data_IF_473048024434
#
_entry.id   IF_473048024434
#
_cell.length_a   1.000
_cell.length_b   1.000
_cell.length_c   1.000
_cell.angle_alpha   90.00
_cell.angle_beta   90.00
_cell.angle_gamma   90.00
#
_symmetry.space_group_name_H-M   'P 1'
#
loop_
_entity.id
_entity.type
_entity.pdbx_description
1 polymer ?
#
# COMPACT_ATOMS: atom_id res chain seq x y z
N UNK A 1 -5.10 -20.17 4.31
CA UNK A 1 -4.61 -21.16 3.81
C UNK A 1 -3.14 -20.85 3.54
N UNK A 2 -2.16 -21.39 3.27
CA UNK A 2 -1.08 -21.65 2.02
C UNK A 2 -1.11 -22.49 1.38
N UNK A 3 -1.53 -22.71 0.01
CA UNK A 3 -2.16 -24.08 -0.04
C UNK A 3 -1.80 -24.08 -1.57
N UNK A 4 -0.26 -24.24 -2.10
CA UNK A 4 0.29 -24.41 -3.32
C UNK A 4 0.71 -22.93 -4.23
N UNK A 5 2.10 -23.49 -4.26
CA UNK A 5 3.17 -22.91 -5.78
C UNK A 5 2.59 -21.64 -6.20
N UNK A 6 1.71 -20.64 -5.61
CA UNK A 6 1.36 -19.34 -6.04
C UNK A 6 2.63 -18.01 -5.89
N UNK A 7 2.85 -17.25 -6.98
CA UNK A 7 4.17 -16.63 -6.59
C UNK A 7 2.99 -15.07 -7.04
N UNK A 8 2.15 -14.60 -6.64
CA UNK A 8 1.23 -13.67 -6.70
C UNK A 8 2.43 -12.78 -7.73
N UNK A 9 2.20 -12.13 -8.82
CA UNK A 9 2.87 -11.06 -9.74
C UNK A 9 1.96 -9.45 -8.86
N UNK A 10 2.58 -8.92 -9.60
CA UNK A 10 2.23 -7.32 -9.40
C UNK A 10 0.86 -7.21 -9.26
N UNK A 11 0.35 -7.37 -10.62
CA UNK A 11 -1.02 -7.44 -11.33
C UNK A 11 -2.23 -7.96 -10.46
N UNK A 12 -1.57 -8.71 -9.30
CA UNK A 12 -2.50 -9.54 -8.49
C UNK A 12 -2.51 -9.21 -7.49
N UNK A 13 -0.91 -8.54 -6.96
CA UNK A 13 -1.18 -7.45 -5.82
C UNK A 13 -2.09 -6.58 -5.74
N UNK A 14 -1.86 -5.62 -6.88
CA UNK A 14 -2.71 -4.34 -7.22
C UNK A 14 -4.04 -4.71 -7.20
N UNK A 15 -4.75 -5.55 -7.60
CA UNK A 15 -6.08 -6.04 -7.88
C UNK A 15 -6.61 -6.65 -6.09
N UNK A 16 -6.22 -7.37 -5.67
CA UNK A 16 -6.10 -7.60 -4.19
C UNK A 16 -6.26 -6.21 -3.42
N UNK A 17 -5.22 -5.45 -3.65
CA UNK A 17 -5.32 -3.96 -2.47
C UNK A 17 -6.32 -3.07 -3.08
N UNK A 18 -6.49 -2.67 -4.06
CA UNK A 18 -7.38 -1.97 -4.71
C UNK A 18 -8.94 -2.56 -4.29
N UNK A 19 -9.44 -3.97 -4.58
CA UNK A 19 -10.54 -4.54 -3.72
C UNK A 19 -10.49 -3.89 -2.27
N UNK A 20 -9.27 -4.31 -1.37
CA UNK A 20 -9.42 -4.43 -0.58
C UNK A 20 -9.66 -2.52 0.10
N UNK A 21 -9.27 -1.78 -0.54
CA UNK A 21 -9.62 -0.13 -0.58
C UNK A 21 -11.24 0.02 -0.91
N UNK A 22 -11.63 -0.39 -2.17
CA UNK A 22 -12.68 -0.21 -2.19
C UNK A 22 -14.16 -0.72 -1.18
N UNK A 23 -13.65 -1.78 -0.75
CA UNK A 23 -14.18 -2.61 0.55
C UNK A 23 -13.99 -1.83 1.98
N UNK A 24 -13.66 -0.55 1.92
CA UNK A 24 -13.54 -0.02 3.06
C UNK A 24 -12.16 -0.74 4.17
N UNK A 25 -11.74 -1.87 3.70
CA UNK A 25 -11.14 -2.48 4.41
C UNK A 25 -9.78 -2.64 4.70
N UNK A 26 -9.06 -1.77 4.98
CA UNK A 26 -7.90 -1.18 5.22
C UNK A 26 -6.52 -1.43 6.08
N UNK A 27 -7.45 -2.67 7.34
CA UNK A 27 -6.42 -3.44 7.44
C UNK A 27 -6.10 -4.48 6.59
N UNK A 28 -6.56 -5.30 6.15
CA UNK A 28 -6.40 -6.36 5.23
C UNK A 28 -5.78 -5.62 4.20
N UNK A 29 -5.88 -4.25 2.89
CA UNK A 29 -5.02 -3.45 2.30
C UNK A 29 -3.34 -3.62 2.88
N UNK A 30 -3.38 -3.02 4.08
CA UNK A 30 -1.95 -2.96 4.59
C UNK A 30 -1.47 -4.18 5.01
N UNK A 31 -1.96 -5.77 5.59
CA UNK A 31 -1.57 -6.72 5.27
C UNK A 31 -1.11 -6.98 4.05
N UNK A 32 -1.79 -6.85 2.70
CA UNK A 32 -1.32 -7.12 1.66
C UNK A 32 -0.08 -5.98 0.87
N UNK A 33 0.03 -5.12 1.27
CA UNK A 33 0.70 -4.21 1.02
C UNK A 33 2.49 -4.66 1.52
N UNK A 34 2.55 -5.11 2.76
CA UNK A 34 3.10 -5.78 3.72
C UNK A 34 3.56 -6.65 3.32
N UNK A 35 2.49 -7.84 2.86
CA UNK A 35 3.04 -9.14 1.86
C UNK A 35 4.08 -9.01 0.72
N UNK A 36 3.91 -7.87 -0.31
CA UNK A 36 3.92 -6.80 -1.07
C UNK A 36 6.03 -6.75 -1.19
N UNK A 37 5.57 -6.20 0.18
CA UNK A 37 6.81 -5.27 0.62
C UNK A 37 8.23 -6.57 0.91
N UNK A 38 7.64 -7.14 1.21
CA UNK A 38 8.37 -8.45 2.26
C UNK A 38 9.03 -9.71 1.04
N UNK A 39 7.93 -9.48 -0.08
CA UNK A 39 8.83 -10.11 -1.06
C UNK A 39 9.32 -9.27 -1.82
N UNK A 40 9.91 -8.17 -1.91
CA UNK A 40 10.96 -7.04 -2.29
C UNK A 40 10.07 -6.32 -3.63
N UNK A 41 8.92 -6.63 -3.93
CA UNK A 41 8.21 -5.83 -4.86
C UNK A 41 7.74 -4.25 -4.44
N UNK A 42 8.00 -3.73 -5.11
CA UNK A 42 7.99 -2.39 -5.36
C UNK A 42 6.48 -2.06 -5.42
N UNK A 43 5.29 -1.27 -4.57
CA UNK A 43 3.88 -1.22 -5.02
C UNK A 43 4.50 0.31 -6.09
N UNK A 44 3.44 0.45 -7.62
CA UNK A 44 3.62 1.54 -8.49
C UNK A 44 3.01 2.85 -8.00
N UNK A 45 3.06 3.81 -8.29
CA UNK A 45 2.57 5.34 -8.04
C UNK A 45 1.00 5.01 -8.19
N UNK A 46 0.25 4.73 -8.88
CA UNK A 46 -0.84 5.00 -8.85
C UNK A 46 -1.87 3.71 -7.68
N UNK A 47 -1.10 2.66 -7.58
CA UNK A 47 -1.56 1.67 -6.57
C UNK A 47 -1.24 2.15 -4.87
N UNK A 48 -0.64 3.47 -4.97
CA UNK A 48 0.02 4.20 -3.56
C UNK A 48 -1.10 4.70 -3.67
N UNK A 49 -0.82 5.98 -4.67
CA UNK A 49 -1.82 7.04 -4.57
C UNK A 49 -3.57 6.76 -4.20
N UNK A 50 -4.03 4.97 -4.56
CA UNK A 50 -5.50 5.10 -4.13
C UNK A 50 -5.42 4.57 -3.09
N UNK A 51 -4.54 3.73 -2.41
CA UNK A 51 -3.97 3.20 -1.26
C UNK A 51 -3.95 4.50 0.14
N UNK A 52 -3.12 5.09 -0.37
CA UNK A 52 -3.03 6.43 0.73
C UNK A 52 -4.08 7.43 0.74
N UNK A 53 -4.69 7.71 -0.44
CA UNK A 53 -6.40 8.39 -0.18
C UNK A 53 -6.79 7.70 0.45
N UNK A 54 -6.91 6.71 -0.02
CA UNK A 54 -8.55 5.88 0.80
C UNK A 54 -7.83 5.62 2.32
N UNK A 55 -6.99 5.58 2.56
CA UNK A 55 -6.35 5.61 4.29
C UNK A 55 -6.72 7.05 5.14
N UNK A 56 -6.29 8.00 4.00
CA UNK A 56 -6.72 9.51 4.51
C UNK A 56 -7.73 10.48 4.63
N UNK A 57 -8.56 9.29 3.72
CA UNK A 57 -9.92 9.65 3.68
C UNK A 57 -10.88 8.91 4.85
N UNK A 58 -10.40 7.81 5.04
CA UNK A 58 -10.49 7.01 6.16
C UNK A 58 -10.32 7.59 7.56
N UNK A 59 -9.21 8.49 7.88
CA UNK A 59 -8.22 9.04 8.58
C UNK A 59 -7.74 7.62 9.24
N UNK A 60 -7.34 6.86 8.44
CA UNK A 60 -6.35 5.60 8.87
C UNK A 60 -4.84 5.92 8.87
N UNK A 61 -4.19 6.53 8.65
CA UNK A 61 -3.00 7.15 8.62
C UNK A 61 -1.59 6.36 9.16
N UNK A 62 -2.19 6.12 10.74
CA UNK A 62 -1.69 5.48 11.75
C UNK A 62 -1.24 3.48 11.31
N UNK A 63 -2.19 2.95 10.32
CA UNK A 63 -1.95 1.93 9.89
C UNK A 63 -0.64 2.24 8.93
N UNK A 64 -0.66 3.18 7.68
CA UNK A 64 0.34 3.27 6.80
C UNK A 64 1.81 3.37 7.75
N UNK A 65 1.21 4.42 8.58
CA UNK A 65 3.05 4.38 9.78
C UNK A 65 3.91 2.86 10.07
N UNK A 66 2.52 2.15 10.65
CA UNK A 66 3.13 0.51 11.18
C UNK A 66 3.98 0.09 9.59
N UNK A 67 3.58 0.41 8.58
CA UNK A 67 4.07 -0.30 7.48
C UNK A 67 5.37 0.44 7.03
N UNK A 68 5.72 1.46 7.55
CA UNK A 68 7.23 2.06 7.35
C UNK A 68 7.80 1.28 8.06
N UNK A 69 7.95 0.98 9.01
CA UNK A 69 8.78 -0.06 9.69
C UNK A 69 9.11 -0.91 8.88
N UNK A 70 8.20 -1.41 8.34
CA UNK A 70 8.57 -2.59 6.88
C UNK A 70 9.51 -2.21 5.74
N UNK A 71 8.92 -1.05 5.48
CA UNK A 71 9.47 -0.42 4.25
C UNK A 71 10.40 -0.11 4.00
N UNK A 72 11.12 0.89 5.23
CA UNK A 72 12.52 0.88 6.00
C UNK A 72 13.79 0.39 5.57
N UNK A 73 13.49 -1.17 5.06
CA UNK A 73 14.24 -1.40 5.04
C UNK A 73 14.65 -2.04 3.61
N UNK A 74 13.79 -1.89 2.99
CA UNK A 74 13.90 -1.80 1.41
C UNK A 74 13.79 -0.67 0.52
N UNK A 75 12.97 0.35 0.77
CA UNK A 75 12.88 2.05 0.62
C UNK A 75 12.27 1.76 -0.77
N UNK A 76 11.51 0.64 -0.84
CA UNK A 76 10.33 1.12 -2.15
C UNK A 76 8.98 1.80 -1.57
N UNK A 77 8.70 2.44 -0.96
CA UNK A 77 7.85 3.75 -0.60
C UNK A 77 8.81 5.23 -0.06
N UNK A 78 8.47 5.80 -0.78
CA UNK A 78 8.68 7.36 -0.29
C UNK A 78 8.28 8.26 1.10
N UNK A 79 8.59 8.78 1.61
CA UNK A 79 8.50 9.34 3.00
C UNK A 79 7.66 9.80 3.15
N UNK A 80 7.23 10.93 1.38
CA UNK A 80 6.12 11.97 1.96
C UNK A 80 4.82 11.56 1.57
N UNK A 81 4.54 9.81 1.16
CA UNK A 81 3.21 9.26 1.35
C UNK A 81 2.62 8.76 2.86
N UNK A 82 3.85 8.97 3.65
CA UNK A 82 3.47 9.02 5.78
C UNK A 82 3.58 10.17 5.72
N UNK A 83 3.77 11.22 5.39
CA UNK A 83 3.35 12.63 6.00
C UNK A 83 2.24 13.24 5.53
N UNK A 84 1.59 12.47 4.76
CA UNK A 84 0.03 13.17 3.59
C UNK A 84 0.48 14.18 2.44
N UNK A 85 1.69 14.52 2.37
CA UNK A 85 2.16 15.41 1.74
C UNK A 85 2.33 15.09 -0.26
N UNK A 86 1.70 14.04 -0.30
CA UNK A 86 1.31 13.45 -1.65
C UNK A 86 -0.42 14.13 -1.96
N UNK A 87 -0.69 14.70 -1.52
CA UNK A 87 -2.36 15.16 -1.33
C UNK A 87 -1.72 16.52 -2.23
N UNK A 88 -0.20 17.07 -2.12
CA UNK A 88 0.23 18.33 -3.01
C UNK A 88 0.29 17.78 -4.24
N UNK A 89 -1.01 16.93 -5.13
CA UNK A 89 -0.69 16.91 -6.51
C UNK A 89 -1.07 18.68 -7.03
N UNK A 90 0.10 19.77 -7.21
CA UNK A 90 0.01 20.47 -7.31
C UNK A 90 -0.23 20.36 -9.00
N UNK A 91 -2.02 21.07 -9.44
CA UNK A 91 -1.57 22.17 -10.06
C UNK A 91 -0.32 21.86 -11.29
N UNK A 92 -0.66 20.89 -12.28
CA UNK A 92 0.08 22.15 -13.31
C UNK A 92 -0.35 20.99 -14.88
#
# INVERSE_FOLDING_TARGET
>A
MKKGGFHPNYDTYKIVVSTFCKNKDFEGAVDVVRDMLERCMSPEKPLLDEFFEGLSEANKLHLAEDLRSVANSARFIPDFYYTGDYRNKDEE
#
